data_IF_250625598121
#
_entry.id   IF_250625598121
#
_cell.length_a   1.000
_cell.length_b   1.000
_cell.length_c   1.000
_cell.angle_alpha   90.00
_cell.angle_beta   90.00
_cell.angle_gamma   90.00
#
_symmetry.space_group_name_H-M   'P 1'
#
loop_
_entity.id
_entity.type
_entity.pdbx_description
1 polymer ?
#
# COMPACT_ATOMS: atom_id res chain seq x y z
N UNK A 1 14.03 1.47 -47.25
CA UNK A 1 12.38 1.69 -46.59
C UNK A 1 12.78 1.56 -45.14
N UNK A 2 13.42 0.31 -44.55
CA UNK A 2 13.90 -0.10 -43.03
C UNK A 2 14.34 1.24 -42.01
N UNK A 3 15.03 1.63 -43.01
CA UNK A 3 15.90 3.04 -42.15
C UNK A 3 15.24 4.35 -42.11
N UNK A 4 14.04 4.44 -42.76
CA UNK A 4 13.22 5.43 -43.12
C UNK A 4 12.09 5.41 -41.38
N UNK A 5 11.23 4.09 -41.72
CA UNK A 5 10.69 3.52 -40.68
C UNK A 5 11.06 3.38 -39.27
N UNK A 6 12.09 3.32 -39.00
CA UNK A 6 13.11 3.26 -38.26
C UNK A 6 13.20 4.66 -37.53
N UNK A 7 13.61 5.89 -38.04
CA UNK A 7 13.54 7.22 -37.88
C UNK A 7 12.63 7.66 -37.62
N UNK A 8 11.09 7.35 -38.29
CA UNK A 8 10.27 7.66 -37.45
C UNK A 8 9.72 7.52 -36.46
N UNK A 9 9.87 5.86 -36.05
CA UNK A 9 9.26 5.72 -34.97
C UNK A 9 10.27 6.44 -33.63
N UNK A 10 11.32 6.53 -33.78
CA UNK A 10 12.50 7.22 -33.04
C UNK A 10 11.80 8.82 -32.82
N UNK A 11 11.56 9.80 -33.48
CA UNK A 11 11.09 10.87 -33.46
C UNK A 11 9.30 10.65 -32.72
N UNK A 12 8.61 9.26 -32.94
CA UNK A 12 7.66 9.44 -32.56
C UNK A 12 7.23 9.33 -30.56
N UNK A 13 8.79 8.16 -30.72
CA UNK A 13 9.38 8.04 -29.08
C UNK A 13 9.24 9.45 -28.40
N UNK A 14 10.26 9.44 -28.97
CA UNK A 14 11.00 11.45 -28.24
C UNK A 14 9.56 12.23 -28.34
N UNK A 15 8.86 12.57 -29.08
CA UNK A 15 7.75 13.12 -29.04
C UNK A 15 6.73 12.75 -28.04
N UNK A 16 6.46 11.35 -27.89
CA UNK A 16 5.84 10.97 -26.68
C UNK A 16 6.23 11.29 -25.46
N UNK A 17 7.72 11.25 -24.98
CA UNK A 17 8.41 11.48 -23.49
C UNK A 17 8.01 12.86 -23.80
N UNK A 18 7.90 13.82 -24.81
CA UNK A 18 8.72 15.56 -24.74
C UNK A 18 6.79 16.03 -24.14
N UNK A 19 5.80 15.40 -24.67
CA UNK A 19 4.34 15.62 -24.68
C UNK A 19 3.95 15.02 -23.17
N UNK A 20 4.60 14.18 -22.39
CA UNK A 20 4.18 13.44 -21.36
C UNK A 20 4.63 14.44 -20.04
N UNK A 21 6.42 14.83 -20.50
CA UNK A 21 7.13 15.55 -19.48
C UNK A 21 6.09 17.03 -19.50
N UNK A 22 5.08 17.52 -20.62
CA UNK A 22 4.62 18.75 -20.65
C UNK A 22 3.12 18.38 -19.73
N UNK A 23 2.41 17.24 -20.00
CA UNK A 23 1.24 17.00 -20.39
C UNK A 23 1.00 15.50 -19.47
N UNK A 24 1.38 15.04 -18.05
CA UNK A 24 1.55 13.83 -17.81
C UNK A 24 0.20 12.72 -17.73
N UNK A 25 -1.15 13.64 -18.29
CA UNK A 25 -2.33 13.13 -18.23
C UNK A 25 -2.62 12.83 -19.65
N UNK A 26 -1.88 13.15 -20.76
CA UNK A 26 -1.83 12.53 -22.02
C UNK A 26 -1.89 10.63 -22.39
N UNK A 27 -3.12 10.64 -22.10
CA UNK A 27 -3.62 9.59 -22.82
C UNK A 27 -3.38 8.53 -24.06
N UNK A 28 -3.32 9.78 -24.82
CA UNK A 28 -2.75 9.12 -26.13
C UNK A 28 -1.13 8.86 -26.07
N UNK A 29 -0.53 9.79 -25.76
CA UNK A 29 1.19 9.49 -25.73
C UNK A 29 1.47 8.44 -24.89
N UNK A 30 0.67 7.98 -23.61
CA UNK A 30 0.84 6.77 -23.02
C UNK A 30 0.54 5.55 -23.83
N UNK A 31 -0.32 5.61 -24.45
CA UNK A 31 -0.65 4.42 -25.39
C UNK A 31 -0.21 4.19 -26.38
N UNK A 32 0.70 5.06 -27.22
CA UNK A 32 1.53 5.04 -27.86
C UNK A 32 3.19 4.47 -27.17
N UNK A 33 3.28 4.92 -26.28
CA UNK A 33 4.42 4.23 -25.35
C UNK A 33 3.92 2.51 -25.16
N UNK A 34 2.96 2.74 -24.36
CA UNK A 34 2.50 0.83 -24.35
C UNK A 34 2.69 0.14 -25.80
N UNK A 35 1.90 0.71 -26.88
CA UNK A 35 2.59 0.14 -28.06
C UNK A 35 3.82 -0.20 -28.62
N UNK A 36 4.71 1.20 -28.21
CA UNK A 36 6.13 0.87 -28.22
C UNK A 36 6.89 -0.56 -27.58
N UNK A 37 6.18 -0.40 -26.22
CA UNK A 37 6.88 -1.26 -25.48
C UNK A 37 6.22 -3.24 -25.67
N UNK A 38 5.03 -3.22 -26.02
CA UNK A 38 4.60 -4.14 -26.69
C UNK A 38 5.41 -5.08 -27.49
N UNK A 39 5.07 -3.91 -28.69
CA UNK A 39 5.99 -4.52 -30.18
C UNK A 39 7.41 -4.64 -30.67
N UNK A 40 8.16 -4.64 -29.39
CA UNK A 40 9.57 -5.23 -29.08
C UNK A 40 9.99 -6.52 -30.01
N UNK A 41 9.10 -7.24 -30.87
CA UNK A 41 9.73 -8.06 -31.38
C UNK A 41 10.28 -7.40 -32.31
N UNK A 42 10.91 -6.05 -32.92
CA UNK A 42 11.02 -5.71 -33.64
C UNK A 42 12.91 -5.33 -33.74
N UNK A 43 13.88 -6.01 -35.24
CA UNK A 43 15.40 -5.56 -35.11
C UNK A 43 15.81 -4.37 -35.05
N UNK A 44 15.12 -3.53 -35.07
CA UNK A 44 15.57 -2.50 -35.02
C UNK A 44 15.70 -1.47 -33.67
N UNK A 45 15.31 -2.25 -32.62
CA UNK A 45 15.03 -1.28 -31.33
C UNK A 45 16.07 -1.90 -30.27
N UNK A 46 16.56 -0.83 -29.09
CA UNK A 46 17.67 -1.30 -28.79
C UNK A 46 17.15 -2.41 -27.85
N UNK A 47 18.66 -3.36 -27.56
CA UNK A 47 17.70 -4.33 -25.92
C UNK A 47 16.38 -3.90 -25.38
N UNK A 48 15.18 -4.91 -25.20
CA UNK A 48 14.10 -4.12 -23.96
C UNK A 48 14.78 -3.84 -23.16
N UNK A 49 15.80 -4.39 -22.18
CA UNK A 49 16.27 -4.17 -20.90
C UNK A 49 16.59 -2.86 -21.20
N UNK A 50 17.11 -1.96 -22.09
CA UNK A 50 17.56 -0.31 -22.24
C UNK A 50 16.70 0.48 -22.56
N UNK A 51 15.55 -0.03 -23.10
CA UNK A 51 14.72 0.16 -23.18
C UNK A 51 13.27 0.48 -21.97
N UNK A 52 13.15 -0.50 -21.69
CA UNK A 52 12.30 -0.35 -20.26
C UNK A 52 13.22 0.04 -19.06
N UNK A 53 14.84 0.17 -18.85
CA UNK A 53 15.54 1.93 -18.32
C UNK A 53 15.14 2.52 -18.37
N UNK A 54 15.12 3.13 -19.88
CA UNK A 54 14.98 4.81 -20.30
C UNK A 54 13.41 4.66 -19.78
N UNK A 55 12.07 3.54 -20.21
CA UNK A 55 11.11 4.60 -19.74
C UNK A 55 10.67 4.04 -18.08
N UNK A 56 11.49 3.61 -17.67
CA UNK A 56 11.24 3.61 -16.45
C UNK A 56 12.12 5.15 -15.04
N UNK A 57 12.75 5.24 -16.47
CA UNK A 57 13.92 6.73 -16.02
C UNK A 57 12.68 7.95 -16.05
N UNK A 58 12.47 8.15 -17.88
CA UNK A 58 11.24 9.08 -17.55
C UNK A 58 10.19 9.06 -16.55
N UNK A 59 9.37 7.79 -15.90
CA UNK A 59 8.41 7.65 -14.96
C UNK A 59 9.13 7.98 -13.80
N UNK A 60 10.23 7.69 -13.46
CA UNK A 60 10.88 8.71 -12.34
C UNK A 60 10.95 9.93 -12.45
N UNK A 61 11.77 10.28 -13.56
CA UNK A 61 11.35 12.11 -13.98
C UNK A 61 9.88 12.68 -13.27
N UNK A 62 8.70 11.86 -14.29
CA UNK A 62 7.41 12.57 -13.79
C UNK A 62 7.28 12.89 -12.48
N UNK A 63 7.19 11.63 -11.66
CA UNK A 63 7.17 11.35 -10.74
C UNK A 63 7.80 12.01 -9.32
N UNK A 64 8.77 12.30 -9.89
CA UNK A 64 9.70 13.57 -9.15
C UNK A 64 9.13 15.03 -9.63
N UNK A 65 8.29 15.16 -10.36
CA UNK A 65 7.38 16.56 -10.94
C UNK A 65 6.55 16.64 -9.80
N UNK A 66 5.50 18.11 -9.62
CA UNK A 66 4.83 18.16 -9.10
C UNK A 66 3.48 17.96 -10.21
N UNK A 67 3.38 17.90 -11.06
CA UNK A 67 2.18 17.76 -11.82
C UNK A 67 1.98 15.97 -11.83
N UNK A 68 3.16 15.51 -12.49
CA UNK A 68 3.29 13.59 -12.79
C UNK A 68 2.93 13.27 -11.31
N UNK A 69 3.75 13.13 -10.07
CA UNK A 69 3.65 12.58 -8.71
C UNK A 69 2.14 12.42 -8.50
N UNK A 70 0.78 13.46 -8.48
CA UNK A 70 -0.59 13.11 -8.79
C UNK A 70 -1.30 12.76 -9.60
N UNK A 71 -0.68 12.43 -11.01
CA UNK A 71 -0.94 11.74 -12.10
C UNK A 71 -1.30 10.32 -11.60
N UNK A 72 -2.81 9.47 -12.21
CA UNK A 72 -3.19 8.47 -12.24
C UNK A 72 -2.65 7.80 -13.01
N UNK A 73 -2.05 8.50 -13.94
CA UNK A 73 -2.53 7.92 -15.64
C UNK A 73 -0.15 7.29 -15.59
N UNK A 74 0.55 8.25 -14.88
CA UNK A 74 1.71 8.14 -14.59
C UNK A 74 2.01 6.89 -13.72
N UNK A 75 1.15 6.32 -12.39
CA UNK A 75 1.06 5.33 -11.32
C UNK A 75 0.85 4.19 -12.37
N UNK A 76 -0.08 4.36 -12.89
CA UNK A 76 -1.26 3.57 -13.53
C UNK A 76 0.50 2.49 -14.87
N UNK A 77 0.94 3.26 -15.38
CA UNK A 77 1.76 3.47 -16.43
C UNK A 77 3.18 2.58 -15.86
N UNK A 78 3.38 3.24 -14.77
CA UNK A 78 4.48 2.40 -13.67
C UNK A 78 3.93 1.16 -13.51
N UNK A 79 2.55 0.80 -12.81
CA UNK A 79 1.87 -0.29 -12.59
C UNK A 79 2.26 -1.30 -13.27
N UNK A 80 2.06 -0.79 -14.66
CA UNK A 80 1.64 -1.90 -15.85
C UNK A 80 3.19 -2.38 -16.86
N UNK A 81 4.02 -1.45 -16.61
CA UNK A 81 5.32 -2.20 -16.64
C UNK A 81 6.22 -3.03 -15.57
N UNK A 82 6.00 -2.66 -14.31
CA UNK A 82 6.35 -3.43 -13.13
C UNK A 82 5.92 -4.95 -13.28
N UNK A 83 4.30 -4.77 -13.75
CA UNK A 83 3.53 -6.46 -13.24
C UNK A 83 4.18 -6.86 -14.86
N UNK A 84 4.27 -6.67 -15.81
CA UNK A 84 4.49 -6.89 -17.11
C UNK A 84 5.67 -7.70 -17.45
N UNK A 85 6.66 -6.64 -17.30
CA UNK A 85 8.07 -6.98 -17.73
C UNK A 85 9.22 -6.70 -16.41
N UNK A 86 9.04 -6.40 -14.88
CA UNK A 86 10.15 -6.80 -14.05
C UNK A 86 9.67 -7.43 -12.55
N UNK A 87 8.13 -7.94 -12.66
CA UNK A 87 7.53 -8.89 -11.61
C UNK A 87 8.03 -10.19 -11.93
N UNK A 88 8.25 -10.79 -13.09
CA UNK A 88 8.04 -11.99 -14.09
C UNK A 88 9.69 -12.45 -13.63
N UNK A 89 10.55 -11.57 -14.01
CA UNK A 89 12.23 -11.44 -13.54
C UNK A 89 12.42 -11.29 -12.39
N UNK A 90 12.18 -11.22 -11.64
CA UNK A 90 12.25 -10.96 -10.28
C UNK A 90 12.78 -11.85 -9.31
N UNK A 91 14.80 -11.91 -9.14
CA UNK A 91 14.52 -13.08 -9.02
C UNK A 91 14.54 -12.42 -6.91
N UNK A 92 14.42 -13.69 -5.78
CA UNK A 92 13.92 -13.66 -4.76
C UNK A 92 14.68 -13.03 -4.45
N UNK A 93 16.04 -12.97 -4.25
CA UNK A 93 17.16 -12.19 -3.84
C UNK A 93 17.58 -10.74 -3.72
N UNK A 94 16.60 -10.46 -4.77
CA UNK A 94 16.37 -8.81 -5.44
C UNK A 94 14.72 -8.07 -5.00
N UNK A 95 14.61 -9.20 -4.06
CA UNK A 95 12.60 -8.81 -4.10
C UNK A 95 12.68 -7.44 -2.67
N UNK A 96 13.67 -7.68 -1.91
CA UNK A 96 13.53 -6.22 -0.77
C UNK A 96 14.08 -5.01 -1.31
N UNK A 97 15.12 -5.43 -2.33
CA UNK A 97 15.85 -4.13 -2.74
C UNK A 97 14.77 -3.34 -3.92
N UNK A 98 14.05 -4.60 -4.73
CA UNK A 98 13.30 -3.94 -5.36
C UNK A 98 12.44 -3.12 -4.88
N UNK A 99 11.66 -3.43 -3.90
CA UNK A 99 10.39 -3.34 -2.87
C UNK A 99 11.01 -2.01 -1.90
N UNK A 100 12.10 -2.44 -1.59
CA UNK A 100 12.61 -0.63 -1.15
C UNK A 100 13.33 0.45 -2.53
N UNK A 101 13.28 0.17 -3.55
CA UNK A 101 13.64 1.13 -4.29
C UNK A 101 12.48 1.67 -4.91
N UNK A 102 11.34 1.05 -5.23
CA UNK A 102 10.12 1.39 -5.31
C UNK A 102 8.74 2.04 -4.03
N UNK A 103 9.33 1.69 -3.03
CA UNK A 103 8.86 2.88 -2.06
C UNK A 103 9.84 4.12 -1.43
N UNK A 104 10.91 4.17 -1.76
CA UNK A 104 11.53 5.25 -1.89
C UNK A 104 10.86 6.50 -3.19
N UNK A 105 10.28 5.83 -4.06
CA UNK A 105 9.48 6.93 -5.11
C UNK A 105 8.44 6.83 -4.43
N UNK A 106 7.50 6.39 -3.86
CA UNK A 106 6.08 6.28 -3.20
C UNK A 106 6.68 7.97 -1.67
N UNK A 107 7.66 7.80 -1.37
CA UNK A 107 8.26 8.52 -0.61
C UNK A 107 8.54 10.25 -0.99
N UNK A 108 9.10 10.15 -2.15
CA UNK A 108 9.71 11.33 -3.28
C UNK A 108 8.47 12.27 -3.29
N UNK A 109 7.38 10.71 -3.62
CA UNK A 109 6.20 11.66 -4.57
C UNK A 109 5.17 12.12 -2.78
N UNK A 110 5.27 11.70 -2.00
CA UNK A 110 4.59 11.84 -0.56
C UNK A 110 5.25 13.90 -0.03
N UNK A 111 6.23 13.76 -0.27
CA UNK A 111 7.59 14.66 -0.24
C UNK A 111 6.63 16.12 -0.82
N UNK A 112 6.36 15.85 -2.24
CA UNK A 112 5.66 16.54 -3.42
C UNK A 112 4.60 17.04 -2.76
N UNK A 113 3.53 16.27 -2.55
CA UNK A 113 1.97 16.22 -1.63
C UNK A 113 1.61 15.81 -1.00
N UNK A 114 1.88 16.00 -0.12
CA UNK A 114 1.25 15.06 1.42
C UNK A 114 -0.37 14.88 1.10
N UNK A 115 -0.04 13.02 1.84
CA UNK A 115 -1.26 12.26 1.41
C UNK A 115 -1.63 11.82 0.10
N UNK A 116 -0.38 11.62 -0.50
CA UNK A 116 -0.97 11.36 -2.02
C UNK A 116 -0.94 10.26 -2.60
N UNK A 117 -2.95 10.31 -2.50
CA UNK A 117 -3.39 8.97 -2.09
C UNK A 117 -3.04 7.75 -3.52
N UNK A 118 -2.45 7.88 -4.55
CA UNK A 118 -1.55 7.55 -5.51
C UNK A 118 -0.82 7.01 -5.24
N UNK A 119 0.15 7.86 -4.44
CA UNK A 119 1.57 6.81 -4.04
C UNK A 119 1.02 5.68 -3.05
N UNK A 120 -0.25 6.19 -2.24
CA UNK A 120 0.00 5.18 -0.87
C UNK A 120 -1.13 3.98 -1.68
N UNK A 121 -1.83 4.08 -2.70
CA UNK A 121 -2.27 2.85 -3.59
C UNK A 121 -1.33 2.59 -4.07
N UNK A 122 -0.16 2.48 -4.77
CA UNK A 122 0.71 1.77 -5.20
C UNK A 122 1.32 1.33 -4.29
N UNK A 123 2.18 1.84 -2.92
CA UNK A 123 2.83 0.99 -2.30
C UNK A 123 1.86 0.22 -1.45
N UNK A 124 0.17 -0.14 -1.45
CA UNK A 124 -0.32 -0.98 -0.98
C UNK A 124 -0.37 -2.68 -1.68
N UNK A 125 -0.68 -1.74 -3.26
CA UNK A 125 -0.41 -2.96 -4.69
C UNK A 125 0.92 -3.62 -4.67
N UNK A 126 2.41 -3.01 -4.05
CA UNK A 126 3.48 -3.18 -4.40
C UNK A 126 3.64 -4.56 -3.11
N UNK A 127 3.04 -3.90 -2.01
CA UNK A 127 3.05 -4.94 -0.77
C UNK A 127 2.68 -6.24 -0.73
N UNK A 128 0.88 -5.90 -1.63
CA UNK A 128 0.33 -7.17 -1.89
C UNK A 128 0.47 -8.02 -2.86
N UNK A 129 1.32 -7.53 -4.18
CA UNK A 129 2.02 -8.11 -5.11
C UNK A 129 3.14 -8.52 -4.70
N UNK A 130 4.47 -8.33 -3.49
CA UNK A 130 5.43 -9.21 -3.20
C UNK A 130 4.89 -10.02 -1.93
N UNK A 131 3.68 -10.37 -1.41
CA UNK A 131 3.51 -11.15 -0.53
C UNK A 131 2.98 -12.00 -0.91
N UNK A 132 2.34 -11.94 -2.28
CA UNK A 132 1.97 -13.28 -3.18
C UNK A 132 2.96 -13.69 -4.17
N UNK A 133 3.92 -12.98 -4.15
CA UNK A 133 5.00 -13.92 -5.03
C UNK A 133 5.29 -15.56 -4.41
N UNK A 134 5.09 -16.70 -5.24
CA UNK A 134 5.71 -17.61 -4.68
C UNK A 134 7.14 -18.07 -4.37
N UNK A 135 8.07 -17.24 -4.30
CA UNK A 135 9.24 -16.82 -3.83
C UNK A 135 9.20 -16.12 -2.80
N UNK A 136 8.31 -15.38 -2.68
CA UNK A 136 8.84 -14.07 -1.39
C UNK A 136 9.18 -15.15 -0.53
N UNK A 137 10.24 -14.68 -0.10
CA UNK A 137 11.43 -14.97 1.27
C UNK A 137 10.41 -14.62 2.44
N UNK A 138 9.05 -13.92 2.60
CA UNK A 138 8.30 -13.87 3.63
C UNK A 138 7.18 -15.44 4.12
N UNK A 139 7.61 -15.97 2.59
CA UNK A 139 6.96 -17.14 2.94
C UNK A 139 7.37 -18.04 3.70
N UNK A 140 8.74 -18.38 2.85
CA UNK A 140 9.78 -19.54 3.11
C UNK A 140 10.26 -19.23 4.91
N UNK A 141 10.48 -18.04 5.18
CA UNK A 141 11.16 -17.09 6.47
C UNK A 141 10.26 -17.69 7.57
N UNK A 142 8.11 -16.67 7.13
CA UNK A 142 7.53 -17.04 8.16
C UNK A 142 6.92 -18.87 8.43
N UNK A 143 7.42 -19.39 7.49
CA UNK A 143 7.51 -20.59 7.77
C UNK A 143 8.49 -21.54 8.60
N UNK A 144 9.58 -20.70 8.61
CA UNK A 144 11.10 -21.15 9.24
C UNK A 144 10.90 -20.31 10.58
N UNK A 145 10.50 -19.46 11.15
CA UNK A 145 10.32 -18.88 12.27
C UNK A 145 9.29 -19.24 13.46
N UNK A 146 10.17 -19.26 14.87
CA UNK A 146 9.01 -20.16 15.99
C UNK A 146 8.23 -18.90 16.39
N UNK A 147 7.86 -17.68 15.82
CA UNK A 147 7.16 -16.72 16.24
C UNK A 147 7.37 -15.70 15.51
N UNK A 148 6.07 -14.90 15.26
CA UNK A 148 5.89 -13.70 14.38
C UNK A 148 6.90 -12.29 15.18
N UNK A 149 7.19 -12.62 16.28
CA UNK A 149 7.98 -11.06 17.33
C UNK A 149 9.30 -11.17 16.56
N UNK A 150 10.25 -11.88 15.60
CA UNK A 150 11.29 -11.36 15.45
C UNK A 150 11.72 -11.78 14.25
N UNK A 151 10.90 -10.58 13.21
CA UNK A 151 11.44 -11.23 11.61
C UNK A 151 12.53 -9.78 11.72
N UNK A 152 13.35 -10.08 10.44
CA UNK A 152 14.63 -9.18 10.17
C UNK A 152 14.07 -8.05 9.47
N UNK A 153 15.16 -6.90 9.14
CA UNK A 153 14.29 -5.68 9.30
C UNK A 153 14.50 -5.74 7.47
N UNK A 154 14.75 -6.76 6.95
CA UNK A 154 14.92 -6.70 5.80
C UNK A 154 13.64 -7.78 5.17
N UNK A 155 12.94 -7.77 5.85
CA UNK A 155 11.01 -8.66 5.95
C UNK A 155 10.37 -7.12 5.93
N UNK A 156 10.05 -7.51 3.89
CA UNK A 156 9.12 -6.26 3.71
C UNK A 156 7.50 -5.94 4.44
N UNK A 157 6.86 -6.76 5.04
CA UNK A 157 6.19 -6.87 6.27
C UNK A 157 6.38 -6.04 7.31
N UNK A 158 7.49 -6.08 7.89
CA UNK A 158 8.13 -5.94 9.27
C UNK A 158 8.40 -4.11 9.12
N UNK A 159 9.04 -3.68 7.65
CA UNK A 159 9.86 -2.66 7.45
C UNK A 159 8.44 -1.90 7.32
N UNK A 160 7.02 -2.17 6.76
CA UNK A 160 5.86 -1.56 6.35
C UNK A 160 4.93 -1.55 7.71
N UNK A 161 4.13 -2.59 8.45
CA UNK A 161 4.01 -1.88 9.60
C UNK A 161 5.00 -0.90 10.42
N UNK A 162 6.03 -0.65 10.68
CA UNK A 162 6.82 -0.13 11.45
C UNK A 162 7.01 1.70 10.78
N UNK A 163 7.15 1.69 9.25
CA UNK A 163 7.03 3.06 9.32
C UNK A 163 5.34 3.44 8.88
N UNK A 164 4.90 2.37 8.90
CA UNK A 164 3.03 2.97 9.10
C UNK A 164 2.62 3.34 10.31
N UNK A 165 3.07 2.51 11.10
CA UNK A 165 3.20 2.87 12.85
C UNK A 165 3.90 4.19 13.10
N UNK A 166 4.92 4.38 12.75
CA UNK A 166 5.98 5.69 12.80
C UNK A 166 5.08 6.49 12.16
N UNK A 167 4.25 6.66 11.05
CA UNK A 167 3.71 8.14 10.55
C UNK A 167 2.89 8.21 10.67
N UNK A 168 1.86 6.76 11.52
CA UNK A 168 0.51 7.42 12.01
C UNK A 168 0.52 8.31 13.39
N UNK A 169 1.85 7.94 14.19
CA UNK A 169 2.05 8.37 15.20
C UNK A 169 2.23 10.03 15.22
N UNK A 170 3.19 10.64 13.91
CA UNK A 170 3.25 11.43 14.05
C UNK A 170 1.96 12.67 13.03
N UNK A 171 1.18 11.91 12.33
CA UNK A 171 -0.32 12.24 11.50
C UNK A 171 -0.99 11.49 11.99
N UNK A 172 -1.57 11.91 12.87
CA UNK A 172 -3.23 10.87 13.54
C UNK A 172 -4.44 11.23 12.52
N UNK A 173 -4.40 12.20 12.01
CA UNK A 173 -5.29 12.45 11.06
C UNK A 173 -5.48 12.64 9.67
N UNK A 174 -4.55 11.43 9.52
CA UNK A 174 -4.26 11.03 7.91
C UNK A 174 -5.22 9.18 7.75
N UNK A 175 -6.13 9.95 7.34
CA UNK A 175 -6.89 8.83 7.02
C UNK A 175 -6.29 7.72 6.21
N UNK A 176 -5.52 8.19 4.97
CA UNK A 176 -4.94 7.33 3.90
C UNK A 176 -4.26 6.29 4.84
N UNK A 177 -2.91 6.48 5.20
CA UNK A 177 -2.32 5.55 6.21
C UNK A 177 -2.93 4.98 7.12
N UNK A 178 -4.14 4.84 8.08
CA UNK A 178 -4.51 4.06 8.19
C UNK A 178 -5.11 2.66 7.92
N UNK A 179 -6.14 3.56 6.62
CA UNK A 179 -6.35 2.28 5.87
C UNK A 179 -5.40 1.29 5.28
N UNK A 180 -4.30 2.05 4.85
CA UNK A 180 -2.98 1.54 4.52
C UNK A 180 -2.51 -0.07 5.52
N UNK A 181 -2.62 0.74 7.16
CA UNK A 181 -2.62 -0.76 8.02
C UNK A 181 -3.25 -1.62 8.13
N UNK A 182 -4.73 -1.12 8.06
CA UNK A 182 -6.16 -2.36 7.55
C UNK A 182 -6.13 -3.10 6.51
N UNK A 183 -5.42 -2.62 5.33
CA UNK A 183 -5.40 -3.42 4.33
C UNK A 183 -4.01 -4.04 4.30
N UNK A 184 -3.08 -3.97 4.95
CA UNK A 184 -2.04 -4.84 5.15
C UNK A 184 -2.17 -5.50 6.39
N UNK A 185 -3.00 -5.49 7.18
CA UNK A 185 -3.26 -6.58 8.52
C UNK A 185 -4.48 -7.91 7.51
N UNK A 186 -5.11 -7.13 6.48
CA UNK A 186 -5.90 -8.26 5.67
C UNK A 186 -5.57 -9.03 4.92
N UNK A 187 -4.26 -8.23 4.39
CA UNK A 187 -3.44 -8.94 3.31
C UNK A 187 -2.75 -10.40 3.69
N UNK A 188 -2.07 -9.50 5.19
CA UNK A 188 -1.13 -10.99 6.04
C UNK A 188 -2.21 -12.27 6.22
N UNK A 189 -3.83 -11.63 6.58
CA UNK A 189 -4.36 -12.88 7.05
C UNK A 189 -4.85 -13.47 5.89
N UNK A 190 -5.36 -12.92 4.55
CA UNK A 190 -5.61 -13.55 3.44
C UNK A 190 -4.24 -15.08 3.01
N UNK A 191 -3.07 -14.39 3.51
CA UNK A 191 -1.91 -15.31 2.75
C UNK A 191 -1.35 -16.19 4.02
N UNK A 192 -1.51 -15.45 5.28
CA UNK A 192 -1.27 -16.68 6.30
C UNK A 192 -2.10 -16.56 6.68
N UNK A 193 -3.20 -17.80 7.06
CA UNK A 193 -4.28 -17.73 7.86
C UNK A 193 -4.15 -18.40 9.32
N UNK A 194 -2.95 -19.64 9.02
CA UNK A 194 -2.37 -20.17 10.20
C UNK A 194 -1.44 -19.48 11.64
N UNK A 195 -1.02 -18.34 10.93
CA UNK A 195 -0.71 -17.07 11.53
C UNK A 195 -1.52 -15.89 12.54
N UNK A 196 -2.59 -16.31 12.48
CA UNK A 196 -3.71 -15.37 12.71
C UNK A 196 -3.24 -14.74 14.60
N UNK A 197 -2.70 -15.70 15.30
CA UNK A 197 -1.89 -15.59 16.80
C UNK A 197 -1.15 -14.03 17.05
N UNK A 198 -0.07 -14.54 15.77
CA UNK A 198 0.82 -13.07 15.90
C UNK A 198 0.22 -12.00 15.33
N UNK A 199 -0.59 -12.03 14.13
CA UNK A 199 -1.50 -10.30 13.47
C UNK A 199 -2.20 -10.05 15.21
N UNK A 200 -3.03 -10.79 15.55
CA UNK A 200 -3.89 -11.06 16.61
C UNK A 200 -2.78 -9.54 17.94
N UNK A 201 -1.09 -10.19 18.22
CA UNK A 201 -0.65 -9.40 19.01
C UNK A 201 -0.51 -7.67 18.61
N UNK A 202 -0.34 -7.93 17.68
CA UNK A 202 0.11 -6.52 16.43
C UNK A 202 -1.48 -5.46 16.82
N UNK A 203 -2.53 -6.45 16.43
CA UNK A 203 -3.87 -5.69 16.69
C UNK A 203 -3.46 -5.21 17.89
N UNK A 204 -3.73 -5.98 18.84
CA UNK A 204 -3.96 -5.48 19.75
C UNK A 204 -2.94 -4.23 20.52
N UNK A 205 -1.71 -4.42 19.93
CA UNK A 205 -0.65 -3.06 20.37
C UNK A 205 -0.82 -2.01 19.49
N UNK A 206 -1.43 -2.02 18.53
CA UNK A 206 -2.17 -0.33 17.84
C UNK A 206 -3.30 -0.44 18.38
N UNK A 207 -4.62 -1.29 18.58
CA UNK A 207 -5.74 -0.75 19.73
C UNK A 207 -5.07 -0.30 21.24
N UNK A 208 -4.41 -0.50 21.80
CA UNK A 208 -3.40 0.75 22.95
C UNK A 208 -2.88 1.61 22.29
N UNK A 209 -1.79 1.43 21.37
CA UNK A 209 -1.47 2.60 21.56
C UNK A 209 -2.68 3.77 20.74
N UNK A 210 -3.44 3.39 19.44
CA UNK A 210 -4.50 4.09 19.53
C UNK A 210 -5.59 4.97 20.49
N UNK A 211 -5.90 3.50 21.08
CA UNK A 211 -6.35 4.38 22.63
C UNK A 211 -5.59 5.18 23.73
N UNK A 212 -4.13 5.47 23.42
CA UNK A 212 -3.48 6.01 24.17
C UNK A 212 -3.62 7.72 23.47
N UNK A 213 -3.56 7.84 22.31
CA UNK A 213 -3.48 8.57 21.03
C UNK A 213 -4.63 9.44 21.65
N UNK A 214 -5.69 8.72 21.51
CA UNK A 214 -6.93 9.29 21.85
C UNK A 214 -7.19 9.88 23.75
N UNK A 215 -6.36 10.86 24.13
CA UNK A 215 -6.46 11.20 25.34
C UNK A 215 -7.14 12.71 25.66
N UNK A 216 -7.73 13.35 24.43
CA UNK A 216 -8.40 14.43 24.84
C UNK A 216 -9.71 14.07 23.39
N UNK A 217 -10.72 14.82 23.44
CA UNK A 217 -12.01 14.77 22.69
C UNK A 217 -11.58 15.78 21.39
N UNK A 218 -10.93 15.51 20.60
CA UNK A 218 -11.44 16.88 19.23
C UNK A 218 -11.63 15.72 17.97
N UNK A 219 -12.32 16.67 17.25
CA UNK A 219 -12.90 15.91 16.09
C UNK A 219 -11.79 16.11 14.99
N UNK A 220 -10.63 16.57 15.15
CA UNK A 220 -9.38 16.35 14.21
C UNK A 220 -8.77 14.63 14.43
N UNK A 221 -9.26 14.02 15.16
CA UNK A 221 -9.34 12.92 15.33
C UNK A 221 -10.06 11.54 15.05
N UNK A 222 -11.56 12.49 14.41
CA UNK A 222 -12.27 11.36 13.45
C UNK A 222 -11.42 10.45 12.78
N UNK A 223 -10.07 10.10 11.78
CA UNK A 223 -9.88 9.79 11.42
C UNK A 223 -8.97 8.29 12.18
N UNK A 224 -9.23 8.54 13.23
CA UNK A 224 -8.00 8.20 14.18
C UNK A 224 -9.39 6.72 14.73
N UNK A 225 -10.06 7.69 15.61
CA UNK A 225 -11.84 6.72 15.92
C UNK A 225 -11.92 5.85 14.23
N UNK A 226 -11.85 6.16 13.43
CA UNK A 226 -12.17 5.07 12.59
C UNK A 226 -10.98 4.07 12.34
N UNK A 227 -10.07 4.16 12.42
CA UNK A 227 -8.82 3.30 12.28
C UNK A 227 -9.01 2.36 13.95
N UNK A 228 -9.43 2.72 14.86
CA UNK A 228 -10.13 2.04 15.91
C UNK A 228 -10.95 0.88 15.58
N UNK A 229 -11.84 1.55 14.90
CA UNK A 229 -12.97 0.85 14.36
C UNK A 229 -12.34 -0.35 13.24
N UNK A 230 -11.75 -0.16 12.28
CA UNK A 230 -10.93 -1.25 11.36
C UNK A 230 -10.15 -1.90 12.00
N UNK A 231 -9.58 -1.60 12.84
CA UNK A 231 -8.60 -2.96 13.71
C UNK A 231 -9.81 -3.61 14.65
N UNK A 232 -11.30 -3.23 14.99
CA UNK A 232 -11.90 -4.09 15.60
C UNK A 232 -12.42 -5.01 14.76
N UNK A 233 -12.57 -4.62 13.27
CA UNK A 233 -13.27 -5.51 12.60
C UNK A 233 -12.74 -6.86 11.92
N UNK A 234 -11.12 -7.03 12.76
CA UNK A 234 -10.27 -7.58 12.38
C UNK A 234 -10.11 -9.02 13.08
N UNK A 235 -10.54 -8.39 14.14
CA UNK A 235 -10.62 -9.30 15.48
C UNK A 235 -11.56 -10.63 15.38
N UNK A 236 -12.91 -10.69 14.67
CA UNK A 236 -13.59 -12.16 14.66
C UNK A 236 -12.62 -12.87 14.14
N UNK A 237 -12.14 -12.49 12.97
CA UNK A 237 -11.29 -13.64 12.16
C UNK A 237 -10.12 -14.29 12.32
N UNK A 238 -9.72 -13.26 13.63
CA UNK A 238 -8.40 -13.79 14.51
C UNK A 238 -8.32 -14.43 15.95
N UNK A 239 -9.78 -14.43 16.52
CA UNK A 239 -10.00 -14.98 18.05
C UNK A 239 -11.27 -15.37 18.14
N UNK A 240 -10.97 -16.34 19.18
CA UNK A 240 -12.48 -16.85 19.61
C UNK A 240 -13.43 -15.67 19.63
N UNK A 241 -14.82 -16.52 19.68
CA UNK A 241 -16.19 -15.57 19.90
C UNK A 241 -16.22 -14.91 20.92
N UNK A 242 -15.63 -15.87 21.99
CA UNK A 242 -15.81 -15.69 23.72
C UNK A 242 -14.59 -14.56 23.70
N UNK A 243 -13.60 -14.67 23.32
CA UNK A 243 -12.79 -13.43 23.33
C UNK A 243 -12.64 -12.19 22.68
N UNK A 244 -13.55 -12.21 21.66
CA UNK A 244 -14.08 -11.40 20.87
C UNK A 244 -15.21 -10.11 21.33
N UNK A 245 -16.38 -10.98 22.02
CA UNK A 245 -17.47 -10.87 22.60
C UNK A 245 -16.55 -9.80 24.12
N UNK A 246 -15.50 -10.27 24.95
CA UNK A 246 -15.28 -9.76 26.23
C UNK A 246 -13.94 -8.16 25.41
N UNK A 247 -13.65 -8.66 24.60
CA UNK A 247 -13.11 -7.62 23.94
C UNK A 247 -13.62 -6.34 23.74
N UNK A 248 -15.00 -6.52 22.61
CA UNK A 248 -16.19 -5.21 22.18
C UNK A 248 -16.58 -4.80 23.68
N UNK A 249 -16.51 -5.86 25.04
CA UNK A 249 -17.41 -5.41 26.24
C UNK A 249 -16.54 -4.11 27.07
N UNK A 250 -15.07 -4.50 26.42
CA UNK A 250 -14.06 -3.05 27.28
C UNK A 250 -13.94 -2.29 26.22
N UNK A 251 -13.86 -2.38 25.11
CA UNK A 251 -14.85 -1.18 24.12
C UNK A 251 -15.78 -0.38 24.46
N UNK A 252 -16.84 -1.40 24.62
CA UNK A 252 -18.09 -0.29 25.54
C UNK A 252 -17.85 0.72 26.58
N UNK A 253 -17.38 -0.22 27.42
CA UNK A 253 -16.98 0.39 29.23
C UNK A 253 -15.58 1.04 28.69
N UNK A 254 -14.61 1.28 27.80
CA UNK A 254 -13.66 2.29 27.49
C UNK A 254 -14.49 3.57 26.97
N UNK A 255 -15.44 3.33 25.72
CA UNK A 255 -16.46 4.44 25.30
C UNK A 255 -17.06 5.43 26.17
N UNK A 256 -17.74 4.55 26.86
CA UNK A 256 -18.53 4.59 27.86
C UNK A 256 -18.06 6.22 29.03
N UNK A 257 -17.11 5.95 28.93
CA UNK A 257 -16.17 7.23 30.11
C UNK A 257 -15.67 8.33 29.27
N UNK A 258 -16.00 8.65 28.12
CA UNK A 258 -16.42 9.77 26.89
C UNK A 258 -17.48 9.64 26.79
N UNK A 259 -18.17 11.25 26.84
CA UNK A 259 -19.29 11.68 26.42
C UNK A 259 -19.77 11.79 25.27
N UNK A 260 -20.81 10.96 24.82
CA UNK A 260 -21.62 11.01 23.63
C UNK A 260 -21.85 12.26 23.09
N UNK A 261 -20.95 13.22 22.30
CA UNK A 261 -21.47 14.36 22.24
C UNK A 261 -21.70 14.52 20.71
N UNK A 262 -21.08 13.18 19.65
CA UNK A 262 -21.47 13.13 18.70
C UNK A 262 -21.90 12.19 17.96
N UNK A 263 -22.35 12.35 16.59
CA UNK A 263 -22.98 11.36 15.77
C UNK A 263 -22.03 10.38 15.76
N UNK A 264 -20.87 10.48 15.38
CA UNK A 264 -19.43 9.39 15.34
C UNK A 264 -20.01 8.33 16.36
N UNK A 265 -19.62 8.72 17.95
CA UNK A 265 -19.68 8.12 18.61
C UNK A 265 -20.64 7.16 18.73
N UNK A 266 -22.08 7.89 18.28
CA UNK A 266 -23.16 7.25 18.06
C UNK A 266 -23.22 5.89 17.31
N UNK A 267 -22.78 6.35 15.67
CA UNK A 267 -22.53 5.21 14.97
C UNK A 267 -21.39 3.90 15.65
N UNK A 268 -20.33 4.47 16.09
CA UNK A 268 -19.23 3.16 16.76
C UNK A 268 -20.01 2.80 17.56
N UNK A 269 -20.67 3.13 18.24
CA UNK A 269 -21.59 2.71 20.13
C UNK A 269 -22.69 1.53 18.61
N UNK A 270 -23.04 2.20 18.12
CA UNK A 270 -24.62 1.46 17.22
C UNK A 270 -23.79 0.57 15.86
N UNK A 271 -22.61 0.21 15.62
CA UNK A 271 -21.71 -0.59 15.49
C UNK A 271 -21.38 -2.15 16.51
N UNK A 272 -20.62 -1.75 17.65
CA UNK A 272 -20.75 -2.24 18.34
C UNK A 272 -21.47 -3.09 19.34
N UNK A 273 -22.38 -2.44 19.48
CA UNK A 273 -23.87 -2.97 19.70
C UNK A 273 -24.50 -3.95 18.99
N UNK A 274 -24.80 -3.80 17.66
CA UNK A 274 -24.92 -4.68 16.45
C UNK A 274 -23.83 -6.03 16.60
N UNK A 275 -22.98 -5.61 16.91
CA UNK A 275 -21.46 -6.81 16.47
C UNK A 275 -21.96 -7.76 17.99
N UNK A 276 -22.12 -6.91 19.10
CA UNK A 276 -22.43 -7.78 20.17
C UNK A 276 -23.67 -8.60 20.08
N UNK A 277 -24.67 -8.10 19.33
CA UNK A 277 -26.32 -8.36 19.19
C UNK A 277 -26.10 -10.07 18.15
N UNK A 278 -25.40 -9.84 17.26
CA UNK A 278 -24.84 -10.92 16.49
C UNK A 278 -23.95 -12.26 16.84
N UNK A 279 -23.44 -11.66 17.78
CA UNK A 279 -22.47 -12.84 18.08
C UNK A 279 -23.06 -13.61 19.55
N UNK A 280 -24.37 -12.84 20.09
CA UNK A 280 -25.65 -13.53 21.28
C UNK A 280 -26.11 -14.79 20.84
N UNK A 281 -26.56 -15.02 19.27
CA UNK A 281 -26.64 -15.35 18.58
C UNK A 281 -25.99 -16.79 18.17
#
# INVERSE_FOLDING_TARGET
>A
MEEIRGREKEKEDLISKLILVINPDNSNAWSKRKSFLSNTKHPSLPNIKDLLSSELNLLNILLNSKKGSKSPLVWYHRKWILERFYLPELSPSNLFAFYSNETRICDSANKLHPRNYYSSKHRLWLISTCLQLDHSPLKLFLLSLPSPSNLPPTNIYHAEVSFTRQWISSNPSDSGIHNHLYFLYNSFLSIFPDLSNGLLILVLQDLDINKNQISIFDNSLYPLFQFRWLLMSILPHITSKTHFNNMLSLEVDWLSNYSPQTSINKRYLEWINMSLTHSTN
#
